data_IF_822508071149
#
_entry.id   IF_822508071149
#
_cell.length_a   1.000
_cell.length_b   1.000
_cell.length_c   1.000
_cell.angle_alpha   90.00
_cell.angle_beta   90.00
_cell.angle_gamma   90.00
#
_symmetry.space_group_name_H-M   'P 1'
#
loop_
_entity.id
_entity.type
_entity.pdbx_description
1 polymer ?
#
# COMPACT_ATOMS: atom_id res chain seq x y z
N UNK A 1 15.49 2.89 -5.37
CA UNK A 1 14.45 3.16 -6.21
C UNK A 1 13.36 4.51 -5.80
N UNK A 2 12.55 4.26 -4.55
CA UNK A 2 12.14 5.49 -4.02
C UNK A 2 12.70 6.57 -3.81
N UNK A 3 14.05 6.70 -3.41
CA UNK A 3 15.00 8.38 -3.63
C UNK A 3 14.56 9.07 -5.05
N UNK A 4 15.02 7.74 -6.20
CA UNK A 4 14.85 8.48 -7.73
C UNK A 4 13.71 9.20 -8.07
N UNK A 5 12.59 8.75 -7.84
CA UNK A 5 10.98 9.33 -7.62
C UNK A 5 11.16 10.73 -6.58
N UNK A 6 11.88 10.65 -5.69
CA UNK A 6 11.60 11.85 -4.43
C UNK A 6 12.49 13.42 -5.01
N UNK A 7 13.70 12.63 -6.03
CA UNK A 7 14.38 13.75 -6.89
C UNK A 7 14.41 13.72 -8.08
N UNK A 8 13.34 13.66 -8.56
CA UNK A 8 12.52 13.57 -10.12
C UNK A 8 12.24 15.14 -10.31
N UNK A 9 12.16 15.83 -11.35
CA UNK A 9 11.43 16.98 -11.71
C UNK A 9 9.85 16.84 -11.44
N UNK A 10 8.91 15.74 -11.20
CA UNK A 10 7.41 15.61 -11.16
C UNK A 10 7.45 15.96 -9.68
N UNK A 11 6.53 16.85 -9.55
CA UNK A 11 6.61 17.66 -8.39
C UNK A 11 5.27 16.22 -7.73
N UNK A 12 4.78 15.50 -7.89
CA UNK A 12 3.36 14.83 -7.55
C UNK A 12 4.31 13.91 -6.76
N UNK A 13 5.36 13.34 -7.25
CA UNK A 13 6.25 12.49 -6.47
C UNK A 13 7.54 12.67 -5.79
N UNK A 14 7.39 13.99 -5.48
CA UNK A 14 8.49 14.38 -4.51
C UNK A 14 7.43 14.86 -3.34
N UNK A 15 7.29 13.58 -2.63
CA UNK A 15 6.46 13.69 -1.57
C UNK A 15 7.17 12.47 -0.53
N UNK A 16 6.85 12.37 0.87
CA UNK A 16 7.19 12.04 2.18
C UNK A 16 6.41 10.34 1.39
N UNK A 17 5.28 10.45 0.76
CA UNK A 17 4.28 9.48 1.03
C UNK A 17 4.60 8.35 -0.86
N UNK A 18 5.89 8.72 -1.36
CA UNK A 18 6.41 7.97 -2.48
C UNK A 18 7.53 6.90 -1.86
N UNK A 19 8.53 7.15 -0.58
CA UNK A 19 8.86 6.30 0.45
C UNK A 19 8.35 5.66 1.05
N UNK A 20 6.91 5.85 1.66
CA UNK A 20 6.25 5.40 2.39
C UNK A 20 5.34 4.03 1.37
N UNK A 21 5.12 4.66 0.34
CA UNK A 21 4.32 3.42 0.01
C UNK A 21 5.14 2.18 -0.77
N UNK A 22 6.78 2.94 -1.81
CA UNK A 22 7.81 1.98 -1.51
C UNK A 22 8.48 0.71 -0.75
N UNK A 23 8.46 1.33 0.33
CA UNK A 23 9.03 0.74 1.74
C UNK A 23 7.66 -0.12 2.22
N UNK A 24 6.68 0.68 1.97
CA UNK A 24 5.26 -0.01 2.29
C UNK A 24 5.21 -1.42 1.92
N UNK A 25 5.06 -1.27 0.80
CA UNK A 25 4.91 -2.49 -0.12
C UNK A 25 5.91 -3.75 -0.23
N UNK A 26 6.90 -3.11 0.32
CA UNK A 26 8.34 -4.46 0.24
C UNK A 26 7.71 -5.37 1.66
N UNK A 27 7.74 -4.04 2.51
CA UNK A 27 7.53 -4.62 4.19
C UNK A 27 5.94 -5.39 4.14
N UNK A 28 4.92 -4.87 3.67
CA UNK A 28 3.70 -5.91 3.19
C UNK A 28 3.73 -6.58 2.61
N UNK A 29 4.63 -6.94 1.31
CA UNK A 29 4.39 -8.12 0.96
C UNK A 29 5.71 -9.51 1.26
N UNK A 30 6.46 -8.70 2.10
CA UNK A 30 7.80 -9.54 2.38
C UNK A 30 7.08 -10.45 3.51
N UNK A 31 6.68 -9.26 4.67
CA UNK A 31 5.79 -10.03 5.88
C UNK A 31 4.59 -11.20 5.20
N UNK A 32 4.06 -10.69 4.47
CA UNK A 32 2.86 -11.77 4.07
C UNK A 32 3.49 -13.05 3.15
N UNK A 33 4.28 -13.12 2.52
CA UNK A 33 5.51 -13.77 1.85
C UNK A 33 5.66 -15.29 3.32
N UNK A 34 6.20 -14.12 4.19
CA UNK A 34 6.82 -14.86 5.31
C UNK A 34 5.87 -15.81 6.70
N UNK A 35 4.57 -15.15 6.55
CA UNK A 35 3.31 -15.60 7.50
C UNK A 35 2.43 -16.55 7.09
N UNK A 36 2.34 -16.45 5.28
CA UNK A 36 1.80 -17.83 4.55
C UNK A 36 2.82 -18.87 4.35
N UNK A 37 4.12 -19.04 4.51
CA UNK A 37 5.21 -20.22 4.03
C UNK A 37 5.32 -20.50 5.82
N UNK A 38 5.14 -19.61 6.41
CA UNK A 38 5.16 -19.92 8.01
C UNK A 38 4.10 -20.81 8.38
N UNK A 39 2.95 -21.14 7.63
CA UNK A 39 1.56 -21.37 7.89
C UNK A 39 1.40 -22.63 6.82
N UNK A 40 2.28 -22.94 6.29
CA UNK A 40 2.41 -23.87 5.03
C UNK A 40 3.33 -24.79 5.42
N UNK A 41 3.94 -24.86 6.57
CA UNK A 41 5.15 -25.54 6.76
C UNK A 41 6.30 -25.39 6.33
N UNK A 42 6.64 -24.49 5.59
CA UNK A 42 8.17 -24.59 4.63
C UNK A 42 8.58 -23.83 5.48
N UNK A 43 8.37 -22.82 6.30
CA UNK A 43 9.16 -22.09 7.32
C UNK A 43 9.15 -22.99 8.23
N UNK A 44 10.08 -22.68 9.95
CA UNK A 44 9.87 -23.37 11.06
C UNK A 44 8.67 -22.58 11.43
N UNK A 45 7.74 -22.86 12.23
CA UNK A 45 6.42 -22.16 13.03
C UNK A 45 6.63 -21.40 14.12
N UNK A 46 7.48 -20.29 13.69
CA UNK A 46 7.42 -19.19 15.40
C UNK A 46 6.62 -18.63 15.36
N UNK A 47 5.85 -18.82 16.28
CA UNK A 47 4.69 -17.87 16.47
C UNK A 47 5.11 -16.26 17.08
N UNK A 48 5.82 -15.93 17.81
CA UNK A 48 6.41 -14.55 17.54
C UNK A 48 6.88 -14.37 16.15
N UNK A 49 7.32 -14.66 15.39
CA UNK A 49 7.98 -14.05 13.80
C UNK A 49 6.04 -14.12 13.63
N UNK A 50 5.65 -15.02 13.12
CA UNK A 50 4.46 -14.81 12.55
C UNK A 50 3.43 -13.65 13.31
N UNK A 51 3.02 -13.65 14.37
CA UNK A 51 2.72 -12.47 14.62
C UNK A 51 2.77 -10.77 14.83
N UNK A 52 4.42 -11.22 15.06
CA UNK A 52 5.10 -9.83 14.56
C UNK A 52 4.62 -9.22 13.18
N UNK A 53 5.43 -10.37 11.87
CA UNK A 53 4.56 -9.70 10.57
C UNK A 53 3.16 -9.67 10.24
N UNK A 54 2.42 -10.54 10.96
CA UNK A 54 1.31 -9.43 11.17
C UNK A 54 0.97 -8.41 11.46
N UNK A 55 1.19 -8.05 12.63
CA UNK A 55 1.54 -6.28 13.61
C UNK A 55 2.32 -5.61 12.45
N UNK A 56 3.16 -5.92 12.03
CA UNK A 56 3.77 -4.60 11.24
C UNK A 56 2.96 -4.63 9.56
N UNK A 57 2.43 -5.80 9.03
CA UNK A 57 1.34 -5.78 8.24
C UNK A 57 0.09 -4.59 7.82
N UNK A 58 -0.26 -4.44 9.96
CA UNK A 58 -1.28 -3.95 10.36
C UNK A 58 -0.70 -2.39 10.57
N UNK A 59 0.50 -2.07 10.87
CA UNK A 59 0.82 -0.67 11.08
C UNK A 59 1.37 -0.12 9.50
N UNK A 60 1.73 -1.10 8.78
CA UNK A 60 1.98 -0.43 7.68
C UNK A 60 1.07 0.41 6.54
N UNK A 61 -0.16 -0.65 6.65
CA UNK A 61 -1.47 -0.16 5.94
C UNK A 61 -2.08 0.92 6.63
N UNK A 62 -2.01 0.94 8.40
CA UNK A 62 -2.20 2.17 8.72
C UNK A 62 -1.48 3.51 8.57
N UNK A 63 -0.29 3.49 8.46
CA UNK A 63 0.32 4.37 7.90
C UNK A 63 0.14 4.87 6.99
N UNK A 64 -0.16 4.08 5.60
CA UNK A 64 -0.40 4.29 4.74
C UNK A 64 -1.83 5.18 4.45
N UNK A 65 -2.76 4.80 5.32
CA UNK A 65 -4.06 5.09 5.24
C UNK A 65 -3.89 6.41 5.88
N UNK A 66 -3.26 6.93 6.84
CA UNK A 66 -3.06 7.92 7.29
C UNK A 66 -2.73 9.08 6.05
N UNK A 67 -1.24 8.70 5.77
CA UNK A 67 -0.73 9.48 4.95
C UNK A 67 -0.92 9.38 3.10
N UNK A 68 -1.61 8.50 3.08
CA UNK A 68 -1.87 9.05 1.72
C UNK A 68 -3.51 10.16 1.57
N UNK A 69 -4.25 10.01 2.36
CA UNK A 69 -5.04 11.84 2.11
C UNK A 69 -3.87 13.02 2.76
N UNK A 70 -3.25 13.28 3.37
CA UNK A 70 -2.27 14.33 3.29
C UNK A 70 -1.21 14.32 2.32
N UNK A 71 -1.25 13.30 1.30
CA UNK A 71 -0.34 13.71 0.12
C UNK A 71 -1.59 14.24 -0.72
N UNK A 72 -2.76 14.18 -0.61
CA UNK A 72 -4.25 14.39 -1.78
C UNK A 72 -3.98 15.93 -1.20
N UNK A 73 -4.32 16.36 -0.08
CA UNK A 73 -4.34 17.30 0.39
C UNK A 73 -3.12 18.07 0.19
N UNK A 74 -1.90 17.96 0.15
CA UNK A 74 -0.44 18.77 -0.16
C UNK A 74 -0.73 19.30 -2.02
N UNK A 75 -1.29 18.13 -2.82
CA UNK A 75 -1.64 18.01 -4.24
C UNK A 75 -2.33 19.58 -4.40
N UNK A 76 -3.51 19.32 -3.34
CA UNK A 76 -5.10 20.40 -3.77
C UNK A 76 -4.27 21.64 -3.34
N UNK A 77 -2.98 21.53 -2.34
CA UNK A 77 -2.66 23.01 -1.87
C UNK A 77 -1.88 23.66 -2.74
N UNK A 78 -1.12 22.52 -3.84
CA UNK A 78 -0.51 23.07 -4.42
C UNK A 78 -0.56 23.30 -5.88
N UNK A 79 -1.94 23.26 -6.36
CA UNK A 79 -2.59 22.71 -7.47
C UNK A 79 -2.48 23.91 -8.38
N UNK A 80 -1.85 25.13 -7.95
CA UNK A 80 -1.54 25.75 -9.26
C UNK A 80 -0.02 25.75 -9.77
N UNK A 81 0.70 25.41 -8.92
CA UNK A 81 1.90 24.27 -9.84
C UNK A 81 1.55 23.46 -10.64
N UNK A 82 0.67 22.31 -10.62
CA UNK A 82 0.38 21.49 -10.94
C UNK A 82 -0.39 21.48 -11.80
N UNK A 83 -0.75 22.70 -11.79
CA UNK A 83 -1.99 22.60 -13.04
C UNK A 83 -1.26 22.91 -14.56
N UNK A 84 0.66 23.43 -14.16
CA UNK A 84 1.03 23.91 -15.85
C UNK A 84 1.56 22.41 -16.04
N UNK A 85 1.53 21.28 -15.39
CA UNK A 85 2.14 19.86 -15.74
C UNK A 85 1.15 19.54 -17.16
N UNK A 86 1.66 18.95 -18.11
CA UNK A 86 0.96 18.41 -19.24
C UNK A 86 -0.26 17.30 -18.65
N UNK A 87 0.01 16.93 -17.79
CA UNK A 87 -0.96 15.30 -17.16
C UNK A 87 -2.42 15.63 -16.70
N UNK A 88 -2.15 17.17 -15.95
CA UNK A 88 -2.87 17.34 -14.90
C UNK A 88 -3.77 16.63 -14.12
N UNK A 89 -2.96 16.63 -13.09
CA UNK A 89 -2.76 16.02 -12.28
C UNK A 89 -4.22 15.54 -11.14
N UNK A 90 -4.37 16.78 -11.08
CA UNK A 90 -5.94 16.58 -10.38
C UNK A 90 -7.02 16.45 -10.78
N UNK A 91 -7.11 16.48 -12.34
CA UNK A 91 -8.13 16.36 -13.03
C UNK A 91 -7.74 14.36 -13.47
N UNK A 92 -6.89 14.08 -13.43
CA UNK A 92 -6.92 12.39 -13.27
C UNK A 92 -7.14 11.74 -12.05
N UNK A 93 -6.78 12.57 -10.97
CA UNK A 93 -6.75 12.22 -9.38
C UNK A 93 -8.40 12.36 -9.12
N UNK A 94 -8.76 13.21 -9.52
CA UNK A 94 -10.86 13.32 -9.55
C UNK A 94 -11.31 11.65 -10.37
N UNK A 95 -10.54 11.57 -11.45
CA UNK A 95 -11.11 10.56 -12.22
C UNK A 95 -10.61 9.30 -11.85
N UNK A 96 -9.72 8.89 -11.43
CA UNK A 96 -9.01 7.42 -10.47
C UNK A 96 -9.50 7.88 -8.51
N UNK A 97 -10.17 8.47 -8.04
CA UNK A 97 -10.78 8.81 -6.78
C UNK A 97 -11.64 7.23 -6.33
N UNK A 98 -12.53 6.74 -7.64
CA UNK A 98 -12.94 5.36 -7.00
C UNK A 98 -12.10 4.59 -7.04
N UNK A 99 -11.06 4.87 -7.62
CA UNK A 99 -10.26 2.85 -7.91
C UNK A 99 -9.30 3.55 -6.60
N UNK A 100 -9.28 4.53 -5.84
CA UNK A 100 -8.11 4.74 -4.94
C UNK A 100 -8.96 4.44 -3.50
N UNK A 101 -10.22 4.77 -3.46
CA UNK A 101 -11.01 4.37 -2.47
C UNK A 101 -11.42 3.07 -2.11
N UNK A 102 -11.37 2.57 -3.46
CA UNK A 102 -12.19 1.12 -3.82
C UNK A 102 -10.74 0.27 -3.01
N UNK A 103 -9.28 1.01 -3.48
CA UNK A 103 -8.07 0.01 -3.02
C UNK A 103 -7.84 0.22 -1.49
N UNK A 104 -8.11 1.48 -1.09
CA UNK A 104 -7.94 1.49 0.78
C UNK A 104 -9.28 0.16 1.35
N UNK A 105 -10.36 0.21 0.70
CA UNK A 105 -11.26 -0.86 1.27
C UNK A 105 -10.97 -1.86 0.76
N UNK A 106 -10.16 -2.67 0.11
CA UNK A 106 -9.64 -3.85 -0.59
C UNK A 106 -8.57 -3.89 0.68
N UNK A 107 -7.82 -3.27 0.77
CA UNK A 107 -6.88 -3.15 1.95
C UNK A 107 -6.68 -3.32 2.96
N UNK A 108 -8.05 -3.26 3.97
CA UNK A 108 -8.62 -3.44 4.92
C UNK A 108 -9.02 -4.36 5.43
N UNK A 109 -9.75 -5.06 4.14
CA UNK A 109 -10.30 -6.10 4.40
C UNK A 109 -9.48 -6.89 4.26
N UNK A 110 -8.23 -6.95 3.71
CA UNK A 110 -7.78 -7.87 3.11
C UNK A 110 -6.88 -8.33 4.17
N UNK A 111 -6.54 -6.83 5.20
CA UNK A 111 -5.64 -7.18 6.07
C UNK A 111 -6.24 -7.55 7.19
N UNK A 112 -7.79 -7.51 7.26
CA UNK A 112 -8.52 -8.37 8.40
C UNK A 112 -8.59 -9.67 7.89
N UNK A 113 -8.49 -10.45 7.14
CA UNK A 113 -8.76 -11.55 6.56
C UNK A 113 -7.40 -12.56 6.83
N UNK A 114 -6.01 -11.58 6.18
CA UNK A 114 -4.66 -11.63 6.57
C UNK A 114 -4.44 -12.12 8.28
N UNK A 115 -4.86 -10.95 8.94
CA UNK A 115 -4.90 -11.02 10.41
C UNK A 115 -5.67 -12.40 11.05
N UNK A 116 -6.65 -12.67 11.05
CA UNK A 116 -7.15 -13.75 11.13
C UNK A 116 -7.11 -15.34 10.83
N UNK A 117 -6.30 -15.34 9.14
CA UNK A 117 -5.39 -16.53 8.61
C UNK A 117 -4.08 -16.66 9.62
N UNK A 118 -3.46 -15.79 9.67
CA UNK A 118 -2.11 -15.65 10.25
C UNK A 118 -2.07 -16.16 11.75
N UNK A 119 -3.14 -15.44 12.60
CA UNK A 119 -3.32 -15.98 14.30
C UNK A 119 -3.90 -17.02 13.97
N UNK A 120 -5.03 -17.70 13.73
CA UNK A 120 -6.02 -18.96 13.64
C UNK A 120 -4.82 -19.92 12.59
N UNK A 121 -4.18 -19.57 12.11
CA UNK A 121 -3.18 -20.28 11.44
C UNK A 121 -4.47 -20.91 10.06
N UNK A 122 -5.22 -20.50 9.45
CA UNK A 122 -5.91 -20.60 8.58
C UNK A 122 -5.44 -20.20 7.11
N UNK A 123 -4.91 -21.14 6.78
CA UNK A 123 -4.46 -20.91 4.83
C UNK A 123 -5.18 -20.09 4.12
N UNK A 124 -6.88 -21.01 4.01
CA UNK A 124 -7.57 -20.04 3.18
C UNK A 124 -7.40 -18.71 3.34
N UNK A 125 -7.74 -18.38 4.65
CA UNK A 125 -7.87 -16.94 4.69
C UNK A 125 -6.45 -16.09 4.76
N UNK A 126 -5.69 -16.69 4.93
CA UNK A 126 -4.26 -16.04 5.13
C UNK A 126 -4.07 -16.03 3.67
N UNK A 127 -4.37 -16.96 2.84
CA UNK A 127 -3.89 -16.30 1.24
C UNK A 127 -4.88 -15.70 0.59
N UNK A 128 -6.24 -15.55 1.06
CA UNK A 128 -7.39 -14.76 0.05
C UNK A 128 -6.61 -13.18 0.75
N UNK A 129 -6.88 -12.80 2.05
CA UNK A 129 -6.45 -11.87 2.79
C UNK A 129 -4.53 -11.09 1.65
N UNK A 130 -4.14 -12.09 1.87
CA UNK A 130 -2.54 -11.91 0.59
C UNK A 130 -2.87 -11.47 -0.43
N UNK A 131 -3.83 -12.24 -1.14
CA UNK A 131 -4.26 -11.68 -2.73
C UNK A 131 -4.77 -10.36 -2.84
N UNK A 132 -6.04 -9.97 -1.77
CA UNK A 132 -6.47 -9.01 -1.85
C UNK A 132 -5.64 -7.99 -1.21
N UNK A 133 -4.44 -7.80 -0.76
CA UNK A 133 -3.45 -7.16 -0.29
C UNK A 133 -2.51 -6.81 -1.42
N UNK A 134 -2.24 -7.81 -1.96
CA UNK A 134 -1.08 -7.73 -3.60
C UNK A 134 -2.28 -6.99 -4.81
N UNK A 135 -3.38 -7.19 -4.40
CA UNK A 135 -4.15 -6.32 -5.59
C UNK A 135 -4.36 -4.90 -4.89
N UNK A 136 -4.46 -4.58 -3.74
CA UNK A 136 -4.76 -3.46 -3.55
C UNK A 136 -3.50 -2.53 -3.56
N UNK A 137 -2.25 -3.15 -3.29
CA UNK A 137 -0.91 -2.87 -4.16
C UNK A 137 -0.84 -2.21 -5.77
N UNK A 138 -1.52 -3.29 -6.61
CA UNK A 138 -1.21 -3.11 -7.67
C UNK A 138 -2.58 -1.76 -8.48
N UNK A 139 -3.40 -1.48 -7.34
CA UNK A 139 -4.01 -0.20 -7.68
C UNK A 139 -3.63 1.07 -7.60
N UNK A 140 -3.31 0.62 -6.05
CA UNK A 140 -2.44 1.87 -5.50
C UNK A 140 -1.20 2.52 -6.39
N UNK A 141 -0.24 1.17 -6.98
CA UNK A 141 0.80 2.03 -8.11
C UNK A 141 0.21 2.16 -9.28
N UNK A 142 -0.81 1.94 -9.80
CA UNK A 142 -1.43 2.19 -11.24
C UNK A 142 -1.98 3.89 -10.82
N UNK A 143 -2.48 3.84 -9.94
CA UNK A 143 -3.06 5.40 -9.91
C UNK A 143 -1.94 6.50 -9.18
N UNK A 144 -0.77 6.04 -8.57
CA UNK A 144 0.48 6.86 -8.49
C UNK A 144 1.30 7.16 -9.99
N UNK A 145 1.24 5.87 -10.55
CA UNK A 145 2.15 6.36 -11.85
C UNK A 145 1.27 6.85 -13.12
N UNK A 146 -0.19 6.52 -12.77
CA UNK A 146 -1.58 7.59 -14.06
C UNK A 146 -1.20 9.21 -13.25
N UNK A 147 -1.08 9.44 -12.53
CA UNK A 147 -1.16 11.08 -11.84
C UNK A 147 0.55 11.65 -12.40
N UNK A 148 1.49 10.83 -12.31
CA UNK A 148 2.92 11.33 -12.79
C UNK A 148 2.68 11.37 -13.85
#
# INVERSE_FOLDING_TARGET
MAQVYIHTSIITWQHYNTLIMFLGTVGILGSALVVVFSISGILPQIDALRNGCVLVIALLVLLRLLVQPLWIGDLTANAMQIATLPHAPLAMLGQLKPILTLSWGISVIGMMFFAVGGCKKNIPAALFGSVMLVGSEVMLRFVFFSIG
#
